data_IF_971041513238
#
_entry.id   IF_971041513238
#
_cell.length_a   1.000
_cell.length_b   1.000
_cell.length_c   1.000
_cell.angle_alpha   90.00
_cell.angle_beta   90.00
_cell.angle_gamma   90.00
#
_symmetry.space_group_name_H-M   'P 1'
#
loop_
_entity.id
_entity.type
_entity.pdbx_description
1 polymer ?
#
# COMPACT_ATOMS: atom_id res chain seq x y z
N UNK A 1 -6.69 -5.62 -20.65
CA UNK A 1 -7.54 -4.12 -20.83
C UNK A 1 -8.47 -3.92 -19.94
N UNK A 2 -9.55 -5.03 -19.39
CA UNK A 2 -10.23 -4.30 -18.12
C UNK A 2 -9.36 -4.01 -17.23
N UNK A 3 -8.26 -4.93 -16.70
CA UNK A 3 -7.69 -4.21 -15.83
C UNK A 3 -6.75 -2.62 -15.57
N UNK A 4 -6.88 -2.23 -17.24
CA UNK A 4 -6.55 -0.66 -16.95
C UNK A 4 -7.36 0.14 -16.93
N UNK A 5 -8.54 -0.35 -17.37
CA UNK A 5 -9.63 0.51 -17.26
C UNK A 5 -10.25 0.64 -16.37
N UNK A 6 -9.86 -0.55 -14.86
CA UNK A 6 -10.40 -0.34 -13.53
C UNK A 6 -9.59 0.07 -12.87
N UNK A 7 -7.90 0.32 -12.91
CA UNK A 7 -7.16 1.41 -12.30
C UNK A 7 -7.31 2.90 -12.75
N UNK A 8 -7.72 2.91 -13.83
CA UNK A 8 -7.82 4.06 -14.44
C UNK A 8 -8.97 4.79 -13.89
N UNK A 9 -10.27 4.01 -13.68
CA UNK A 9 -11.01 4.19 -12.88
C UNK A 9 -11.34 4.83 -11.59
N UNK A 10 -10.54 3.97 -10.83
CA UNK A 10 -10.01 3.93 -9.24
C UNK A 10 -8.84 5.37 -8.68
N UNK A 11 -8.17 5.91 -9.91
CA UNK A 11 -7.52 7.15 -9.77
C UNK A 11 -8.29 7.64 -9.81
N UNK A 12 -9.29 7.90 -11.00
CA UNK A 12 -10.17 9.50 -11.66
C UNK A 12 -10.90 9.44 -10.12
N UNK A 13 -11.08 8.77 -9.56
CA UNK A 13 -12.45 8.93 -8.52
C UNK A 13 -11.55 9.68 -6.61
N UNK A 14 -10.35 9.60 -6.95
CA UNK A 14 -9.12 9.99 -6.11
C UNK A 14 -9.55 11.33 -5.53
N UNK A 15 -10.01 12.05 -5.17
CA UNK A 15 -10.01 13.69 -4.52
C UNK A 15 -8.45 14.00 -3.95
N UNK A 16 -7.97 15.07 -4.72
CA UNK A 16 -6.47 15.74 -4.71
C UNK A 16 -6.96 16.45 -3.49
N UNK A 17 -8.09 16.91 -2.90
CA UNK A 17 -8.22 18.17 -2.17
C UNK A 17 -8.34 17.23 -0.79
N UNK A 18 -8.41 16.01 -0.75
CA UNK A 18 -7.86 15.51 0.46
C UNK A 18 -6.42 15.34 1.13
N UNK A 19 -5.54 15.79 -0.03
CA UNK A 19 -4.44 15.91 0.31
C UNK A 19 -3.64 17.11 1.20
N UNK A 20 -4.74 18.15 0.51
CA UNK A 20 -4.84 19.32 1.38
C UNK A 20 -4.78 19.22 3.20
N UNK A 21 -6.19 18.62 3.44
CA UNK A 21 -5.91 18.26 5.04
C UNK A 21 -5.02 18.20 5.49
N UNK A 22 -4.30 18.21 6.44
CA UNK A 22 -3.29 17.83 7.44
C UNK A 22 -3.52 16.78 8.23
N UNK A 23 -4.84 16.52 8.59
CA UNK A 23 -5.28 15.20 9.16
C UNK A 23 -5.28 14.11 8.61
N UNK A 24 -6.05 14.19 7.63
CA UNK A 24 -5.89 12.95 6.42
C UNK A 24 -4.24 12.40 6.02
N UNK A 25 -3.74 13.48 5.71
CA UNK A 25 -2.12 13.37 5.48
C UNK A 25 -1.56 12.74 6.81
N UNK A 26 -2.23 12.96 7.65
CA UNK A 26 -1.42 12.03 9.25
C UNK A 26 -2.02 10.46 9.43
N UNK A 27 -3.31 11.13 9.05
CA UNK A 27 -3.77 9.13 9.10
C UNK A 27 -3.05 8.27 7.65
N UNK A 28 -2.63 9.04 6.66
CA UNK A 28 -2.47 8.32 4.98
C UNK A 28 -0.55 7.58 5.53
N UNK A 29 0.19 8.45 6.39
CA UNK A 29 1.24 8.48 6.74
C UNK A 29 1.22 7.46 7.82
N UNK A 30 0.61 7.37 9.07
CA UNK A 30 -0.04 6.57 10.04
C UNK A 30 -0.22 4.99 9.64
N UNK A 31 -1.32 5.09 8.32
CA UNK A 31 -1.58 3.92 7.88
C UNK A 31 -0.37 3.52 7.18
N UNK A 32 -0.09 3.66 7.02
CA UNK A 32 1.32 3.66 5.79
C UNK A 32 2.65 3.30 6.34
N UNK A 33 2.80 3.69 7.20
CA UNK A 33 4.18 3.11 8.79
C UNK A 33 3.41 2.04 9.17
N UNK A 34 2.47 1.73 9.36
CA UNK A 34 1.61 0.03 10.22
C UNK A 34 1.76 -0.23 9.29
N UNK A 35 1.44 -0.59 7.85
CA UNK A 35 1.50 -1.36 6.72
C UNK A 35 3.01 -1.55 6.13
N UNK A 36 4.07 -0.91 6.42
CA UNK A 36 5.35 -1.19 6.21
C UNK A 36 6.02 -1.59 7.81
N UNK A 37 6.11 -1.55 9.04
CA UNK A 37 6.55 -1.86 9.86
C UNK A 37 5.79 -3.37 9.67
N UNK A 38 4.58 -3.31 10.01
CA UNK A 38 4.22 -4.89 10.17
C UNK A 38 4.45 -6.23 9.32
N UNK A 39 4.20 -5.92 7.86
CA UNK A 39 4.99 -6.58 6.88
C UNK A 39 6.69 -6.54 7.09
N UNK A 40 7.35 -5.89 7.63
CA UNK A 40 8.86 -5.79 7.49
C UNK A 40 9.02 -6.58 9.00
N UNK A 41 8.32 -6.50 9.84
CA UNK A 41 8.19 -7.48 10.93
C UNK A 41 7.85 -9.30 10.78
N UNK A 42 6.74 -9.31 9.88
CA UNK A 42 6.49 -10.18 9.73
C UNK A 42 7.80 -11.28 8.90
N UNK A 43 8.48 -10.60 8.52
CA UNK A 43 9.41 -11.27 7.87
C UNK A 43 10.70 -11.99 8.88
N UNK A 44 10.47 -11.56 10.07
CA UNK A 44 11.34 -12.08 11.39
C UNK A 44 10.62 -13.35 11.66
N UNK A 45 9.28 -13.83 11.57
CA UNK A 45 8.86 -15.59 11.92
C UNK A 45 9.20 -16.47 10.36
N UNK A 46 10.03 -15.73 9.53
CA UNK A 46 10.90 -16.93 8.67
C UNK A 46 11.99 -17.45 9.88
N UNK A 47 12.03 -18.98 9.92
CA UNK A 47 12.71 -19.64 10.60
C UNK A 47 13.67 -20.25 9.61
N UNK A 48 14.96 -20.65 9.33
CA UNK A 48 15.74 -21.00 8.42
C UNK A 48 17.45 -20.26 8.48
N UNK A 49 18.42 -21.20 7.81
CA UNK A 49 20.09 -20.61 8.12
C UNK A 49 19.66 -19.95 6.79
N UNK A 50 20.06 -18.82 6.39
CA UNK A 50 20.89 -17.87 5.13
C UNK A 50 19.79 -16.98 4.42
N UNK A 51 18.52 -17.05 5.20
CA UNK A 51 17.41 -15.81 4.34
C UNK A 51 17.39 -14.75 5.03
N UNK A 52 17.65 -13.96 3.91
CA UNK A 52 17.22 -12.69 4.16
C UNK A 52 15.96 -11.95 4.80
N UNK A 53 15.73 -12.36 6.45
CA UNK A 53 14.51 -11.78 6.83
C UNK A 53 14.05 -10.27 6.45
N UNK A 54 14.55 -9.61 6.09
CA UNK A 54 14.26 -7.87 6.24
C UNK A 54 14.03 -7.89 4.64
N UNK A 55 14.45 -8.73 3.89
CA UNK A 55 14.50 -9.17 2.22
C UNK A 55 13.09 -9.56 2.27
N UNK A 56 12.43 -10.68 2.68
CA UNK A 56 11.54 -11.16 2.86
C UNK A 56 10.17 -10.36 3.26
N UNK A 57 10.62 -10.11 4.44
CA UNK A 57 10.02 -8.76 4.79
C UNK A 57 9.21 -7.46 3.73
N UNK A 58 10.34 -7.04 3.29
CA UNK A 58 10.42 -5.83 2.52
C UNK A 58 9.80 -6.45 1.05
N UNK A 59 9.74 -7.62 0.52
CA UNK A 59 9.00 -8.69 -0.83
C UNK A 59 7.74 -7.92 -0.07
N UNK A 60 7.20 -8.07 1.06
CA UNK A 60 5.69 -8.52 1.54
C UNK A 60 4.62 -6.95 2.06
N UNK A 61 5.38 -5.65 1.76
CA UNK A 61 5.29 -4.44 1.45
C UNK A 61 3.97 -4.09 0.67
N UNK A 62 4.60 -4.73 -0.94
CA UNK A 62 4.24 -3.64 -1.58
C UNK A 62 2.15 -4.42 -1.63
N UNK A 63 1.28 -3.49 -1.06
CA UNK A 63 0.18 -3.83 -1.82
C UNK A 63 -0.58 -3.86 -3.23
N UNK A 64 -0.97 -4.97 -3.68
CA UNK A 64 -1.66 -5.47 -4.98
C UNK A 64 -3.02 -4.75 -4.87
N UNK A 65 -3.43 -5.17 -6.21
CA UNK A 65 -4.66 -4.87 -6.99
C UNK A 65 -6.11 -4.90 -5.70
N UNK A 66 -5.88 -6.11 -5.12
CA UNK A 66 -6.63 -6.76 -4.26
C UNK A 66 -7.01 -5.33 -3.07
N UNK A 67 -6.11 -4.78 -2.72
CA UNK A 67 -6.53 -3.83 -2.02
C UNK A 67 -7.15 -2.68 -2.12
N UNK A 68 -7.16 -2.55 -3.68
CA UNK A 68 -7.95 -1.64 -4.37
C UNK A 68 -9.20 -1.69 -4.75
N UNK A 69 -9.40 -3.47 -5.29
CA UNK A 69 -10.40 -3.80 -5.20
C UNK A 69 -11.54 -3.68 -4.10
N UNK A 70 -10.87 -3.99 -2.40
CA UNK A 70 -11.84 -3.65 -1.62
C UNK A 70 -12.10 -2.75 -0.77
N UNK A 71 -11.29 -1.17 -1.51
CA UNK A 71 -11.32 0.24 -1.26
C UNK A 71 -12.79 0.77 -2.42
N UNK A 72 -12.59 0.35 -3.29
CA UNK A 72 -13.34 0.62 -4.57
C UNK A 72 -14.84 0.04 -4.16
N UNK A 73 -14.96 -1.23 -3.61
CA UNK A 73 -16.16 -2.07 -3.13
C UNK A 73 -16.71 -1.80 -2.01
N UNK A 74 -16.02 -1.07 -1.19
CA UNK A 74 -16.64 -0.29 0.27
C UNK A 74 -17.25 0.90 -0.25
N UNK A 75 -16.62 1.64 -0.73
CA UNK A 75 -16.81 3.05 -1.79
C UNK A 75 -17.96 3.41 -2.14
N UNK A 76 -18.11 1.95 -3.31
CA UNK A 76 -19.57 2.00 -4.13
C UNK A 76 -20.59 1.65 -3.36
N UNK A 77 -20.33 0.48 -2.38
CA UNK A 77 -21.53 0.32 -1.23
C UNK A 77 -21.65 1.66 -0.36
N UNK A 78 -20.83 2.47 -0.10
CA UNK A 78 -21.07 3.73 0.92
C UNK A 78 -20.64 3.23 2.67
N UNK A 79 -19.49 2.55 2.42
CA UNK A 79 -19.29 2.28 4.04
C UNK A 79 -18.07 2.86 4.21
N UNK A 80 -17.32 3.34 2.93
CA UNK A 80 -16.20 4.50 2.96
C UNK A 80 -16.65 5.70 2.08
N UNK A 81 -16.81 7.05 3.01
CA UNK A 81 -16.42 8.24 2.62
C UNK A 81 -15.31 8.75 1.67
N UNK A 82 -15.59 9.71 0.77
CA UNK A 82 -14.59 10.26 -0.37
C UNK A 82 -13.04 10.30 0.28
N UNK A 83 -13.32 10.57 1.37
CA UNK A 83 -11.50 11.32 2.09
C UNK A 83 -11.30 9.80 2.59
N UNK A 84 -11.49 8.64 2.99
CA UNK A 84 -10.75 7.62 3.62
C UNK A 84 -10.62 6.76 1.92
N UNK A 85 -11.20 6.73 1.11
CA UNK A 85 -11.05 6.30 -0.45
C UNK A 85 -10.21 6.59 -0.64
N UNK A 86 -10.18 7.96 -0.94
CA UNK A 86 -8.87 9.08 -1.67
C UNK A 86 -7.49 8.47 -0.16
N UNK A 87 -7.66 8.27 0.69
CA UNK A 87 -5.93 8.48 1.60
C UNK A 87 -5.60 6.09 1.78
N UNK A 88 -6.65 5.45 1.51
CA UNK A 88 -6.55 4.17 1.34
C UNK A 88 -6.04 3.87 -0.28
N UNK A 89 -6.32 4.11 -1.10
CA UNK A 89 -5.64 4.15 -2.30
C UNK A 89 -4.07 5.05 -2.80
N UNK A 90 -4.30 5.80 -1.60
CA UNK A 90 -2.80 6.39 -1.60
C UNK A 90 -1.94 5.97 -0.82
N UNK A 91 -2.12 5.07 0.07
CA UNK A 91 -1.76 4.22 1.18
C UNK A 91 -1.30 2.60 0.24
N UNK A 92 -1.99 2.39 -0.69
CA UNK A 92 -2.07 0.87 -1.77
C UNK A 92 -0.87 1.86 -2.19
N UNK A 93 -0.87 2.90 -2.84
CA UNK A 93 0.45 3.72 -4.07
C UNK A 93 1.73 4.01 -3.66
N UNK A 94 1.34 4.48 -2.49
CA UNK A 94 3.17 4.32 -1.72
C UNK A 94 3.73 2.96 -1.09
N UNK A 95 2.89 2.03 -0.74
CA UNK A 95 3.63 0.73 -0.29
C UNK A 95 3.39 0.17 -1.68
N UNK A 96 3.48 0.19 -2.52
CA UNK A 96 3.77 -0.29 -4.10
C UNK A 96 4.88 0.75 -4.69
N UNK A 97 5.33 1.66 -4.23
CA UNK A 97 6.41 2.25 -4.56
C UNK A 97 7.63 1.79 -4.00
N UNK A 98 7.51 1.93 -2.31
CA UNK A 98 7.89 1.64 -1.33
C UNK A 98 8.74 0.24 -1.22
N UNK A 99 7.92 -0.85 -1.56
CA UNK A 99 8.26 -1.67 -1.27
C UNK A 99 9.64 -2.16 -2.22
N UNK A 100 9.66 -1.86 -3.62
CA UNK A 100 10.68 -2.49 -4.62
C UNK A 100 11.88 -1.43 -3.93
N UNK A 101 11.46 -0.46 -4.24
CA UNK A 101 12.92 0.72 -3.20
C UNK A 101 13.30 0.18 -2.08
N UNK A 102 12.61 -0.43 -1.12
CA UNK A 102 12.79 -1.11 -0.02
C UNK A 102 13.81 -2.20 -0.56
N UNK A 103 13.07 -3.44 -1.20
CA UNK A 103 13.97 -4.64 -1.68
C UNK A 103 15.11 -4.52 -2.71
N UNK A 104 15.53 -3.70 -3.88
CA UNK A 104 15.88 -3.35 -4.74
C UNK A 104 17.46 -3.78 -4.14
N UNK A 105 18.02 -2.50 -2.91
CA UNK A 105 19.06 -2.88 -2.21
C UNK A 105 19.69 -4.30 -1.59
N UNK A 106 18.95 -5.25 -1.38
CA UNK A 106 18.87 -6.12 -1.19
C UNK A 106 18.92 -6.92 -1.77
N UNK A 107 18.27 -7.30 -2.75
CA UNK A 107 18.65 -8.21 -3.65
C UNK A 107 20.07 -8.53 -4.64
N UNK A 108 20.83 -7.03 -4.66
CA UNK A 108 21.45 -6.54 -4.93
C UNK A 108 23.07 -7.41 -4.33
N UNK A 109 22.62 -7.75 -2.68
CA UNK A 109 23.48 -8.05 -2.10
C UNK A 109 23.70 -9.34 -2.19
N UNK A 110 22.64 -10.03 -2.66
CA UNK A 110 22.76 -11.51 -3.28
C UNK A 110 23.81 -11.79 -4.68
#
# INVERSE_FOLDING_TARGET
IMITIFFVGIGAQVQLQVLLDPRILLVIASLTAVAVVSKGLAGFVVRGRGYDRLGIGCGMIPRGEVGLVFASFAFTHGVFAGDVYSALVLVVLLTTVLGPLLLKPRLVYF
#
